data_IF_650595981430
#
_entry.id   IF_650595981430
#
_cell.length_a   1.000
_cell.length_b   1.000
_cell.length_c   1.000
_cell.angle_alpha   90.00
_cell.angle_beta   90.00
_cell.angle_gamma   90.00
#
_symmetry.space_group_name_H-M   'P 1'
#
loop_
_entity.id
_entity.type
_entity.pdbx_description
1 polymer ?
#
# COMPACT_ATOMS: atom_id res chain seq x y z
N UNK A 1 -16.68 -20.88 -3.55
CA UNK A 1 -16.09 -22.36 -2.89
C UNK A 1 -17.36 -22.80 -2.34
N UNK A 2 -17.55 -24.02 -3.00
CA UNK A 2 -18.56 -24.94 -2.79
C UNK A 2 -18.19 -25.39 -1.04
N UNK A 3 -19.16 -25.40 0.20
CA UNK A 3 -18.70 -25.82 1.49
C UNK A 3 -18.28 -27.42 1.20
N UNK A 4 -18.30 -27.85 -0.12
CA UNK A 4 -18.13 -29.57 0.39
C UNK A 4 -16.72 -29.95 0.36
N UNK A 5 -15.80 -29.06 0.22
CA UNK A 5 -13.96 -30.00 -0.51
C UNK A 5 -12.93 -29.14 0.87
N UNK A 6 -13.33 -28.67 1.96
CA UNK A 6 -12.86 -28.07 3.21
C UNK A 6 -11.30 -29.01 3.20
N UNK A 7 -11.40 -30.41 3.31
CA UNK A 7 -10.11 -31.32 3.17
C UNK A 7 -9.02 -31.36 1.97
N UNK A 8 -9.40 -30.62 0.44
CA UNK A 8 -8.50 -30.28 -0.08
C UNK A 8 -8.10 -28.89 0.04
N UNK A 9 -8.90 -28.09 0.68
CA UNK A 9 -8.13 -26.57 0.65
C UNK A 9 -7.50 -26.56 1.80
N UNK A 10 -7.32 -27.70 3.17
CA UNK A 10 -6.44 -27.68 4.33
C UNK A 10 -5.31 -28.05 3.36
N UNK A 11 -5.12 -29.61 3.09
CA UNK A 11 -4.02 -29.74 2.12
C UNK A 11 -3.32 -29.21 1.62
N UNK A 12 -4.16 -28.17 0.56
CA UNK A 12 -2.86 -27.39 0.10
C UNK A 12 -2.60 -25.77 0.75
N UNK A 13 -3.25 -25.65 1.74
CA UNK A 13 -2.76 -24.46 2.87
C UNK A 13 -1.26 -24.78 3.29
N UNK A 14 -1.53 -26.24 3.81
CA UNK A 14 -0.71 -27.17 4.31
C UNK A 14 0.54 -27.46 3.98
N UNK A 15 0.72 -27.83 2.08
CA UNK A 15 1.38 -27.77 1.47
C UNK A 15 2.38 -26.51 1.01
N UNK A 16 1.03 -24.83 1.30
CA UNK A 16 1.84 -23.87 0.84
C UNK A 16 2.87 -23.25 2.40
N UNK A 17 2.42 -23.79 3.15
CA UNK A 17 2.73 -23.31 4.44
C UNK A 17 3.58 -23.71 4.93
N UNK A 18 4.13 -25.19 4.45
CA UNK A 18 5.56 -26.21 4.62
C UNK A 18 6.27 -26.06 3.83
N UNK A 19 6.05 -25.38 2.48
CA UNK A 19 6.98 -25.25 1.63
C UNK A 19 7.95 -23.67 2.07
N UNK A 20 6.68 -22.52 2.59
CA UNK A 20 7.23 -21.26 3.29
C UNK A 20 8.01 -21.00 4.67
N UNK A 21 7.86 -22.47 5.31
CA UNK A 21 8.38 -23.11 6.34
C UNK A 21 7.76 -22.33 7.66
N UNK A 22 6.09 -22.79 7.41
CA UNK A 22 5.41 -22.08 8.44
C UNK A 22 4.97 -23.47 9.37
N UNK A 23 4.79 -23.55 10.46
CA UNK A 23 3.73 -24.40 11.39
C UNK A 23 2.69 -24.28 10.94
N UNK A 24 1.89 -25.39 10.35
CA UNK A 24 0.51 -25.19 10.36
C UNK A 24 -0.19 -26.10 10.82
N UNK A 25 -1.25 -25.79 12.51
CA UNK A 25 -1.92 -26.74 12.54
C UNK A 25 -3.10 -26.79 11.85
N UNK A 26 -3.89 -27.87 11.69
CA UNK A 26 -4.98 -27.86 11.29
C UNK A 26 -5.95 -26.86 11.97
N UNK A 27 -6.36 -26.73 13.23
CA UNK A 27 -7.29 -25.66 13.82
C UNK A 27 -6.73 -24.59 12.90
N UNK A 28 -5.26 -23.73 12.42
CA UNK A 28 -5.25 -22.62 12.22
C UNK A 28 -5.78 -22.66 10.42
N UNK A 29 -5.86 -23.50 9.64
CA UNK A 29 -5.85 -24.01 8.38
C UNK A 29 -7.27 -23.77 8.02
N UNK A 30 -8.41 -24.61 9.47
CA UNK A 30 -9.52 -24.21 9.31
C UNK A 30 -10.46 -22.91 9.43
N UNK A 31 -9.74 -22.41 10.73
CA UNK A 31 -10.04 -21.05 10.78
C UNK A 31 -9.82 -19.74 9.70
N UNK A 32 -8.68 -19.86 8.53
CA UNK A 32 -8.57 -19.33 7.62
C UNK A 32 -9.33 -19.87 6.19
N UNK A 33 -10.14 -20.78 5.95
CA UNK A 33 -11.11 -21.26 5.60
C UNK A 33 -12.39 -20.71 5.92
N UNK A 34 -12.75 -20.60 7.70
CA UNK A 34 -13.92 -20.00 7.92
C UNK A 34 -14.24 -18.42 7.59
N UNK A 35 -12.65 -18.04 7.45
CA UNK A 35 -12.38 -16.31 7.41
C UNK A 35 -12.97 -16.43 5.79
N UNK A 36 -12.08 -17.04 5.02
CA UNK A 36 -12.62 -16.85 3.73
C UNK A 36 -13.91 -17.32 3.05
N UNK A 37 -14.81 -18.11 4.16
CA UNK A 37 -16.12 -18.39 3.66
C UNK A 37 -17.30 -17.45 4.30
N UNK A 38 -16.52 -16.65 5.33
CA UNK A 38 -17.93 -15.44 5.96
C UNK A 38 -17.82 -14.21 4.66
N UNK A 39 -19.22 -14.34 4.66
CA UNK A 39 -19.44 -12.63 3.58
C UNK A 39 -18.84 -11.37 3.84
N UNK A 40 -18.52 -11.09 4.93
CA UNK A 40 -18.24 -9.89 5.73
C UNK A 40 -16.57 -9.69 4.97
N UNK A 41 -16.16 -10.65 4.83
CA UNK A 41 -14.67 -10.60 4.59
C UNK A 41 -14.22 -11.17 2.84
N UNK A 42 -15.42 -10.95 2.66
CA UNK A 42 -15.31 -11.35 0.76
C UNK A 42 -15.21 -9.83 0.11
N UNK A 43 -15.48 -8.61 0.34
CA UNK A 43 -15.01 -7.13 0.10
C UNK A 43 -13.39 -7.27 -0.15
N UNK A 44 -12.46 -7.74 0.69
CA UNK A 44 -10.89 -7.93 0.58
C UNK A 44 -10.66 -8.71 0.12
N UNK A 45 -11.24 -9.76 -1.09
CA UNK A 45 -10.76 -10.84 -1.96
C UNK A 45 -11.34 -10.29 -3.27
N UNK A 46 -12.25 -9.43 -3.24
CA UNK A 46 -12.69 -8.38 -4.45
C UNK A 46 -12.35 -7.01 -4.47
N UNK A 47 -11.10 -6.57 -5.76
CA UNK A 47 -10.73 -5.42 -5.10
C UNK A 47 -11.32 -4.85 -5.80
N UNK A 48 -12.34 -5.29 -6.76
CA UNK A 48 -12.91 -4.20 -7.96
C UNK A 48 -14.15 -3.48 -7.44
N UNK A 49 -15.07 -4.40 -5.82
CA UNK A 49 -15.84 -4.01 -4.92
C UNK A 49 -15.21 -2.57 -4.09
N UNK A 50 -14.02 -2.91 -3.80
CA UNK A 50 -13.36 -1.77 -2.59
C UNK A 50 -13.33 -0.59 -2.86
N UNK A 51 -14.27 0.28 -2.20
CA UNK A 51 -13.88 1.71 -2.90
C UNK A 51 -12.62 2.26 -2.11
N UNK A 52 -11.99 2.01 -1.32
CA UNK A 52 -10.66 2.08 -0.56
C UNK A 52 -9.84 0.80 -0.22
N UNK A 53 -8.61 0.80 -0.73
CA UNK A 53 -8.04 -0.17 -0.24
C UNK A 53 -6.41 0.20 0.64
N UNK A 54 -5.85 -0.50 1.62
CA UNK A 54 -4.53 0.09 1.63
C UNK A 54 -3.42 -1.15 1.50
N UNK A 55 -2.71 -0.85 0.44
CA UNK A 55 -1.76 -2.23 -0.30
C UNK A 55 -0.24 -1.53 -0.14
N UNK A 56 0.98 -2.43 -0.23
CA UNK A 56 2.04 -2.15 -0.41
C UNK A 56 2.36 -1.52 -1.35
N UNK A 57 3.75 -0.66 -2.30
CA UNK A 57 3.94 -0.51 -3.58
C UNK A 57 3.88 -1.66 -4.85
N UNK A 58 4.42 -2.99 -3.66
CA UNK A 58 4.90 -4.19 -4.13
C UNK A 58 3.88 -5.09 -4.82
N UNK A 59 2.55 -4.70 -4.48
CA UNK A 59 0.85 -5.44 -4.60
C UNK A 59 0.55 -4.18 -5.59
N UNK A 60 1.13 -3.25 -5.83
CA UNK A 60 0.41 -2.22 -6.48
C UNK A 60 0.86 -2.31 -7.72
N UNK A 61 1.61 -3.12 -8.33
CA UNK A 61 2.50 -3.37 -9.50
C UNK A 61 1.39 -4.18 -10.41
N UNK A 62 1.13 -2.82 -11.98
CA UNK A 62 0.10 -3.55 -12.29
C UNK A 62 -1.34 -3.46 -12.35
N UNK A 63 -1.80 -2.52 -10.93
CA UNK A 63 -2.98 -1.59 -10.92
C UNK A 63 -2.78 -0.50 -10.65
N UNK A 64 -3.86 -0.02 -11.25
CA UNK A 64 -3.99 1.66 -11.25
C UNK A 64 -5.62 2.17 -10.62
N UNK A 65 -5.33 3.22 -9.96
CA UNK A 65 -6.32 3.66 -8.95
C UNK A 65 -6.82 5.51 -9.48
N UNK A 66 -7.68 5.81 -9.47
CA UNK A 66 -8.25 7.03 -9.62
C UNK A 66 -7.19 7.89 -8.73
N UNK A 67 -7.30 7.59 -7.32
CA UNK A 67 -6.99 8.29 -6.30
C UNK A 67 -5.85 7.36 -5.65
N UNK A 68 -4.61 8.09 -5.37
CA UNK A 68 -3.65 7.34 -4.32
C UNK A 68 -3.15 8.01 -3.50
N UNK A 69 -2.79 7.92 -2.18
CA UNK A 69 -2.37 8.39 -1.19
C UNK A 69 -1.13 8.13 -0.22
N UNK A 70 0.09 8.70 -0.79
CA UNK A 70 1.34 8.43 -0.03
C UNK A 70 1.45 8.72 1.04
N UNK A 71 2.16 7.82 1.92
CA UNK A 71 2.92 8.02 3.16
C UNK A 71 4.55 8.76 3.03
N UNK A 72 5.06 10.15 2.92
CA UNK A 72 5.84 10.68 2.02
C UNK A 72 6.87 9.94 2.85
N UNK A 73 6.83 9.40 4.30
CA UNK A 73 7.87 9.31 5.39
C UNK A 73 8.46 7.69 4.88
N UNK A 74 7.84 6.80 3.71
CA UNK A 74 7.90 5.40 3.61
C UNK A 74 8.95 5.82 2.42
N UNK A 75 9.11 6.98 1.67
CA UNK A 75 10.22 7.14 0.81
C UNK A 75 11.20 8.07 0.98
N UNK A 76 12.54 8.37 1.44
CA UNK A 76 13.66 9.02 1.51
C UNK A 76 13.78 9.32 0.55
N UNK A 77 14.05 8.95 -0.56
CA UNK A 77 14.69 9.43 -2.13
C UNK A 77 16.22 9.46 -1.57
N UNK A 78 16.44 8.44 -0.88
CA UNK A 78 18.12 8.53 -0.81
C UNK A 78 18.65 7.98 -1.88
N UNK A 79 18.11 6.80 -2.23
CA UNK A 79 19.00 5.75 -3.55
C UNK A 79 18.07 5.99 -4.24
N UNK A 80 18.60 5.26 -5.69
CA UNK A 80 17.61 4.83 -6.72
C UNK A 80 16.54 4.04 -6.63
N UNK A 81 17.16 2.99 -5.94
CA UNK A 81 15.55 2.09 -5.11
C UNK A 81 14.89 2.95 -4.67
N UNK A 82 14.63 3.79 -3.68
CA UNK A 82 13.51 4.59 -3.30
C UNK A 82 13.02 5.46 -4.33
N UNK A 83 14.09 5.66 -5.34
CA UNK A 83 13.15 6.93 -6.03
C UNK A 83 12.31 5.94 -7.07
N UNK A 84 12.83 4.75 -7.29
CA UNK A 84 11.98 3.78 -8.02
C UNK A 84 10.64 3.33 -7.44
N UNK A 85 11.07 3.12 -6.12
CA UNK A 85 9.76 2.50 -5.38
C UNK A 85 8.81 3.90 -5.46
N UNK A 86 9.00 5.10 -4.87
CA UNK A 86 8.56 6.23 -4.81
C UNK A 86 7.36 6.32 -6.50
N UNK A 87 8.23 6.82 -7.67
CA UNK A 87 7.55 6.42 -9.04
C UNK A 87 7.02 5.53 -9.11
N UNK A 88 6.98 4.55 -8.66
CA UNK A 88 6.08 3.17 -9.18
C UNK A 88 4.50 3.30 -8.74
N UNK A 89 4.89 3.52 -7.25
CA UNK A 89 3.69 3.71 -6.68
C UNK A 89 2.99 5.62 -6.98
N UNK A 90 3.54 6.49 -7.14
CA UNK A 90 3.12 7.12 -7.62
C UNK A 90 2.35 7.61 -9.01
N UNK A 91 2.95 6.19 -10.00
CA UNK A 91 2.34 6.27 -11.47
C UNK A 91 0.99 5.46 -11.39
N UNK A 92 0.84 5.03 -9.85
CA UNK A 92 -0.71 4.24 -9.54
C UNK A 92 -1.95 4.93 -9.98
N UNK A 93 -1.71 6.40 -9.61
CA UNK A 93 -2.57 7.43 -9.38
C UNK A 93 -2.96 7.55 -11.14
N UNK A 94 -4.49 7.81 -11.31
CA UNK A 94 -4.99 8.19 -13.08
C UNK A 94 -5.16 9.98 -13.23
N UNK A 95 -5.86 10.42 -11.55
CA UNK A 95 -6.39 11.11 -11.32
C UNK A 95 -5.72 12.28 -10.44
N UNK A 96 -5.41 11.74 -9.62
CA UNK A 96 -5.02 12.82 -8.31
C UNK A 96 -3.97 11.83 -7.17
N UNK A 97 -2.60 12.31 -6.92
CA UNK A 97 -2.16 11.76 -6.58
C UNK A 97 -1.64 12.97 -5.20
N UNK A 98 -1.87 12.23 -4.03
CA UNK A 98 -1.99 13.02 -2.88
C UNK A 98 -0.29 12.13 -1.34
N UNK A 99 0.40 13.38 -1.25
CA UNK A 99 2.00 13.33 -0.55
C UNK A 99 1.35 13.44 0.94
N UNK A 100 1.74 13.02 1.53
CA UNK A 100 0.81 13.05 3.40
C UNK A 100 2.36 12.97 3.63
N UNK A 101 2.29 14.51 4.32
CA UNK A 101 3.61 14.83 4.62
C UNK A 101 3.23 15.65 6.42
N UNK A 102 3.86 14.22 7.00
CA UNK A 102 3.97 14.53 8.51
C UNK A 102 4.76 15.65 9.55
N UNK A 103 4.43 16.44 9.69
CA UNK A 103 5.97 17.17 10.20
C UNK A 103 6.37 16.63 11.46
N UNK A 104 7.26 17.09 11.46
CA UNK A 104 8.56 16.27 12.44
C UNK A 104 8.82 14.99 12.61
N UNK A 105 8.14 14.53 11.56
CA UNK A 105 8.95 13.48 11.07
C UNK A 105 10.15 13.19 10.31
N UNK A 106 11.41 12.18 10.86
CA UNK A 106 12.82 12.87 9.91
C UNK A 106 12.82 12.40 8.48
N UNK A 107 12.17 11.14 8.25
CA UNK A 107 11.67 10.83 7.05
C UNK A 107 11.32 11.10 5.99
N UNK A 108 10.44 11.97 6.32
CA UNK A 108 9.68 13.08 5.60
C UNK A 108 10.59 14.36 5.70
N UNK A 109 11.17 14.73 6.28
CA UNK A 109 12.23 15.79 6.16
C UNK A 109 13.61 15.63 5.17
N UNK A 110 13.61 14.27 5.27
CA UNK A 110 15.01 13.84 4.28
C UNK A 110 13.73 13.39 2.42
N UNK A 111 12.42 12.87 2.56
CA UNK A 111 11.89 12.92 1.51
C UNK A 111 12.08 14.69 0.67
N UNK A 112 11.42 15.60 1.49
CA UNK A 112 11.55 17.09 1.34
C UNK A 112 12.31 17.55 0.71
N UNK A 113 13.57 17.67 1.47
CA UNK A 113 15.25 17.77 0.70
C UNK A 113 15.47 16.85 -0.30
N UNK A 114 15.18 15.54 -0.05
CA UNK A 114 15.69 15.36 -1.56
C UNK A 114 14.90 15.36 -2.81
N UNK A 115 13.62 15.53 -2.49
CA UNK A 115 12.53 15.94 -3.61
C UNK A 115 13.06 17.39 -4.36
N UNK A 116 12.95 18.30 -3.25
CA UNK A 116 13.36 19.77 -3.82
C UNK A 116 14.81 19.78 -4.29
N UNK A 117 15.87 18.91 -4.08
CA UNK A 117 16.95 18.69 -4.73
C UNK A 117 16.28 18.59 -6.38
N UNK A 118 16.11 17.16 -6.61
CA UNK A 118 15.60 16.15 -7.60
C UNK A 118 14.76 17.69 -8.55
N UNK A 119 13.95 18.55 -8.07
CA UNK A 119 13.18 19.45 -8.89
C UNK A 119 13.94 20.54 -9.15
N UNK A 120 15.00 21.26 -8.46
CA UNK A 120 15.96 22.31 -8.96
C UNK A 120 16.96 21.74 -9.83
N UNK A 121 17.30 20.31 -9.99
CA UNK A 121 17.87 20.07 -11.03
C UNK A 121 17.29 20.08 -12.43
N UNK A 122 15.84 20.43 -12.49
CA UNK A 122 15.33 20.68 -13.43
C UNK A 122 14.53 21.62 -13.18
N UNK A 123 15.02 22.79 -12.76
CA UNK A 123 14.82 24.11 -12.74
C UNK A 123 13.05 23.89 -11.99
N UNK A 124 12.76 23.54 -11.55
CA UNK A 124 11.46 23.11 -10.77
C UNK A 124 11.43 23.54 -9.45
N UNK A 125 10.57 24.24 -8.63
CA UNK A 125 9.95 24.26 -7.54
C UNK A 125 8.80 22.97 -7.13
N UNK A 126 8.90 22.95 -5.95
CA UNK A 126 7.56 22.03 -5.53
C UNK A 126 5.97 22.88 -5.80
N UNK A 127 6.23 24.25 -5.54
CA UNK A 127 4.70 25.34 -6.03
C UNK A 127 4.59 25.13 -7.44
N UNK A 128 5.20 24.75 -8.16
CA UNK A 128 5.07 24.50 -9.69
C UNK A 128 4.14 23.67 -9.78
N UNK A 129 4.65 22.05 -9.22
CA UNK A 129 4.56 20.38 -9.41
C UNK A 129 3.29 20.41 -8.61
N UNK A 130 2.94 20.82 -6.98
CA UNK A 130 2.12 20.46 -6.16
C UNK A 130 1.12 21.66 -5.31
N UNK A 131 -0.24 21.53 -5.43
CA UNK A 131 -0.69 22.31 -3.93
C UNK A 131 -0.18 21.72 -2.37
N UNK A 132 0.29 22.71 -2.12
CA UNK A 132 0.52 22.28 -0.72
C UNK A 132 -0.72 22.81 0.20
N UNK A 133 -1.64 21.90 1.03
CA UNK A 133 -2.64 22.07 1.91
C UNK A 133 -2.35 21.91 3.45
N UNK A 134 -2.46 22.54 4.29
CA UNK A 134 -1.59 22.27 5.80
C UNK A 134 -2.86 22.06 6.57
N UNK A 135 -3.09 21.26 7.08
CA UNK A 135 -4.34 20.34 7.79
C UNK A 135 -4.10 20.30 9.22
N UNK A 136 -3.79 21.60 9.67
CA UNK A 136 -3.63 21.96 11.21
C UNK A 136 -4.45 22.34 11.92
N UNK A 137 -5.80 22.40 11.32
CA UNK A 137 -7.07 22.31 11.90
C UNK A 137 -7.99 21.20 11.24
N UNK A 138 -7.52 20.26 10.98
CA UNK A 138 -8.75 19.06 11.59
C UNK A 138 -8.61 17.65 12.83
N UNK A 139 -7.95 18.69 13.83
CA UNK A 139 -8.34 18.02 15.31
C UNK A 139 -8.57 19.24 16.22
N UNK A 140 -9.99 19.18 15.98
CA UNK A 140 -10.33 20.03 17.20
C UNK A 140 -11.87 19.32 17.22
N UNK A 141 -11.56 18.34 18.10
CA UNK A 141 -13.31 17.60 18.91
C UNK A 141 -13.69 16.09 18.27
#
# INVERSE_FOLDING_TARGET
IKQEDTSAFVKQVEVIADYLGYDTKEEHCKKVYETICDPKFHPAFNMDELKRIAITFHSSKGLEFEQVVLFVSDYKLSSEEDVYNHYVAATRAKTKLILVYINGDWSAGQFAKNINNILGKSGLKMKNVATIVNCTECISD
#
